data_IF_878347719016
#
_entry.id   IF_878347719016
#
_cell.length_a   1.000
_cell.length_b   1.000
_cell.length_c   1.000
_cell.angle_alpha   90.00
_cell.angle_beta   90.00
_cell.angle_gamma   90.00
#
_symmetry.space_group_name_H-M   'P 1'
#
loop_
_entity.id
_entity.type
_entity.pdbx_description
1 polymer ?
#
# COMPACT_ATOMS: atom_id res chain seq x y z
N UNK A 1 4.71 -0.05 21.09
CA UNK A 1 3.54 -0.34 21.36
C UNK A 1 2.75 -1.56 20.82
N UNK A 2 3.55 -1.85 19.23
CA UNK A 2 3.36 -2.71 18.56
C UNK A 2 4.03 -4.57 18.89
N UNK A 3 4.38 -4.34 20.01
CA UNK A 3 5.47 -5.77 20.94
C UNK A 3 4.90 -6.97 20.07
N UNK A 4 3.22 -7.41 20.46
CA UNK A 4 2.75 -8.32 19.51
C UNK A 4 2.61 -8.75 18.24
N UNK A 5 2.44 -7.40 17.46
CA UNK A 5 2.52 -7.46 16.05
C UNK A 5 3.90 -7.59 15.16
N UNK A 6 5.04 -7.13 16.42
CA UNK A 6 6.23 -7.32 15.96
C UNK A 6 7.00 -8.48 16.51
N UNK A 7 6.25 -9.12 17.27
CA UNK A 7 6.36 -10.55 17.48
C UNK A 7 6.30 -11.91 16.60
N UNK A 8 4.70 -11.52 16.07
CA UNK A 8 4.14 -12.31 15.03
C UNK A 8 4.50 -11.82 13.26
N UNK A 9 4.88 -10.88 12.97
CA UNK A 9 5.89 -11.05 12.27
C UNK A 9 7.17 -11.55 12.14
N UNK A 10 7.92 -10.91 13.37
CA UNK A 10 8.86 -12.04 13.36
C UNK A 10 8.77 -13.62 13.05
N UNK A 11 8.11 -14.18 13.90
CA UNK A 11 7.66 -15.86 13.83
C UNK A 11 7.26 -15.82 12.20
N UNK A 12 6.37 -15.45 11.72
CA UNK A 12 6.12 -15.35 10.22
C UNK A 12 7.84 -15.94 9.66
N UNK A 13 8.83 -14.71 9.33
CA UNK A 13 10.01 -14.61 9.21
C UNK A 13 11.19 -15.76 9.13
N UNK A 14 10.51 -16.38 10.45
CA UNK A 14 11.51 -17.72 11.03
C UNK A 14 10.34 -18.72 10.40
N UNK A 15 9.35 -18.94 10.47
CA UNK A 15 8.73 -20.17 9.88
C UNK A 15 9.13 -20.43 8.26
N UNK A 16 8.98 -19.10 7.79
CA UNK A 16 9.29 -18.88 5.83
C UNK A 16 10.65 -18.97 6.07
N UNK A 17 11.80 -18.80 6.71
CA UNK A 17 13.04 -19.30 6.90
C UNK A 17 13.29 -20.74 7.05
N UNK A 18 12.82 -21.67 8.01
CA UNK A 18 13.03 -23.17 8.16
C UNK A 18 11.85 -23.53 6.96
N UNK A 19 10.86 -23.54 6.66
CA UNK A 19 10.35 -23.95 5.46
C UNK A 19 11.62 -23.74 3.95
N UNK A 20 12.12 -22.36 3.91
CA UNK A 20 12.97 -22.34 2.76
C UNK A 20 14.25 -23.37 3.00
N UNK A 21 14.94 -22.82 4.58
CA UNK A 21 16.24 -23.74 4.58
C UNK A 21 15.48 -25.11 4.03
N UNK A 22 14.39 -25.86 4.50
CA UNK A 22 14.14 -27.35 4.39
C UNK A 22 13.94 -27.71 3.20
N UNK A 23 13.57 -26.90 2.43
CA UNK A 23 13.36 -27.06 0.55
C UNK A 23 14.57 -27.04 0.09
N UNK A 24 15.95 -26.02 -0.06
CA UNK A 24 16.76 -26.12 0.00
C UNK A 24 17.42 -27.17 0.09
N UNK A 25 18.11 -27.84 1.20
CA UNK A 25 18.15 -29.09 1.52
C UNK A 25 17.87 -30.76 1.33
N UNK A 26 15.90 -30.53 1.48
CA UNK A 26 15.69 -31.85 0.68
C UNK A 26 16.16 -31.65 -0.78
N UNK A 27 16.51 -30.41 -1.70
CA UNK A 27 16.41 -30.86 -2.95
C UNK A 27 17.59 -31.64 -3.18
N UNK A 28 19.03 -31.59 -2.69
CA UNK A 28 19.82 -32.76 -2.70
C UNK A 28 20.09 -33.65 -2.50
N UNK A 29 19.32 -33.96 -1.63
CA UNK A 29 18.94 -34.92 -0.47
C UNK A 29 17.88 -36.27 -1.42
N UNK A 30 16.97 -35.37 -1.84
CA UNK A 30 16.14 -36.12 -2.85
C UNK A 30 16.53 -36.72 -3.98
N UNK A 31 17.45 -35.69 -4.49
CA UNK A 31 18.41 -36.58 -5.66
C UNK A 31 19.35 -37.63 -5.28
N UNK A 32 20.21 -37.72 -4.12
CA UNK A 32 21.24 -38.31 -3.42
C UNK A 32 19.91 -39.78 -3.44
N UNK A 33 18.85 -39.59 -3.05
CA UNK A 33 18.19 -40.38 -2.17
C UNK A 33 17.57 -41.63 -3.62
N UNK A 34 17.11 -40.55 -4.63
CA UNK A 34 16.42 -41.39 -5.85
C UNK A 34 17.64 -41.92 -6.88
N UNK A 35 19.27 -41.37 -6.63
CA UNK A 35 19.85 -41.93 -7.07
C UNK A 35 20.42 -43.16 -6.41
N UNK A 36 20.39 -43.32 -5.44
CA UNK A 36 20.91 -44.60 -4.45
C UNK A 36 19.63 -45.72 -4.95
N UNK A 37 18.58 -45.40 -4.90
CA UNK A 37 17.02 -46.13 -4.88
C UNK A 37 17.56 -46.63 -6.40
N UNK A 38 17.84 -46.45 -7.31
CA UNK A 38 18.25 -46.60 -8.71
C UNK A 38 19.12 -47.79 -8.94
N UNK A 39 20.22 -47.56 -7.84
CA UNK A 39 21.48 -48.72 -8.15
C UNK A 39 20.68 -49.64 -7.24
N UNK A 40 19.66 -50.44 -6.52
CA UNK A 40 18.53 -51.32 -5.84
C UNK A 40 17.87 -51.96 -6.65
N UNK A 41 17.17 -51.35 -7.35
CA UNK A 41 15.66 -51.67 -8.64
C UNK A 41 16.67 -52.95 -9.37
N UNK A 42 15.93 -54.22 -9.08
CA UNK A 42 16.12 -54.98 -9.91
C UNK A 42 16.05 -55.09 -11.51
N UNK A 43 17.07 -55.42 -12.37
CA UNK A 43 16.79 -54.87 -13.78
C UNK A 43 16.02 -54.74 -14.54
N UNK A 44 14.72 -55.12 -13.98
CA UNK A 44 13.28 -55.65 -15.32
C UNK A 44 12.75 -54.19 -14.50
N UNK A 45 13.13 -52.95 -13.49
CA UNK A 45 12.24 -51.46 -13.34
C UNK A 45 12.73 -50.68 -14.28
N UNK A 46 11.88 -50.43 -15.24
CA UNK A 46 12.08 -49.25 -16.10
C UNK A 46 13.04 -48.18 -16.05
N UNK A 47 14.08 -47.81 -16.42
CA UNK A 47 14.80 -47.01 -15.66
C UNK A 47 14.22 -45.65 -15.55
N UNK A 48 13.50 -45.26 -16.51
CA UNK A 48 12.41 -44.00 -16.63
C UNK A 48 12.04 -43.67 -14.88
N UNK A 49 11.26 -44.82 -14.22
CA UNK A 49 10.88 -45.22 -12.94
C UNK A 49 11.45 -44.60 -11.72
N UNK A 50 13.29 -44.95 -11.68
CA UNK A 50 14.20 -44.48 -11.12
C UNK A 50 14.55 -43.00 -11.23
N UNK A 51 14.83 -42.71 -12.41
CA UNK A 51 15.08 -41.28 -12.83
C UNK A 51 14.24 -40.13 -13.05
N UNK A 52 13.26 -40.20 -13.14
CA UNK A 52 12.17 -38.94 -13.10
C UNK A 52 11.90 -38.96 -11.63
N UNK A 53 11.69 -39.47 -10.48
CA UNK A 53 11.98 -39.04 -9.39
C UNK A 53 13.27 -38.15 -8.87
N UNK A 54 13.96 -38.59 -8.91
CA UNK A 54 15.87 -37.89 -9.33
C UNK A 54 15.64 -36.51 -9.69
N UNK A 55 15.10 -36.48 -10.78
CA UNK A 55 15.35 -35.20 -11.37
C UNK A 55 14.11 -34.35 -11.30
N UNK A 56 12.86 -35.28 -10.67
CA UNK A 56 11.42 -34.11 -10.61
C UNK A 56 11.68 -33.68 -9.11
N UNK A 57 11.45 -34.65 -8.11
CA UNK A 57 11.93 -34.14 -6.82
C UNK A 57 12.47 -33.04 -6.72
N UNK A 58 14.13 -32.92 -6.62
CA UNK A 58 14.86 -31.81 -7.44
C UNK A 58 14.23 -30.03 -7.20
N UNK A 59 13.86 -30.36 -8.12
CA UNK A 59 13.24 -29.29 -9.23
C UNK A 59 11.89 -28.59 -8.54
N UNK A 60 11.06 -29.51 -8.16
CA UNK A 60 9.82 -28.97 -6.85
C UNK A 60 10.57 -28.49 -5.91
N UNK A 61 11.39 -28.85 -5.20
CA UNK A 61 11.71 -28.33 -3.87
C UNK A 61 12.46 -26.93 -4.41
N UNK A 62 13.10 -26.98 -5.34
CA UNK A 62 13.72 -25.45 -5.67
C UNK A 62 12.58 -24.52 -6.22
N UNK A 63 11.60 -25.10 -6.49
CA UNK A 63 10.31 -24.46 -7.12
C UNK A 63 9.71 -24.11 -5.73
N UNK A 64 9.51 -25.07 -4.73
CA UNK A 64 8.85 -24.66 -3.35
C UNK A 64 10.06 -23.52 -2.72
N UNK A 65 10.89 -23.52 -2.47
CA UNK A 65 12.13 -22.30 -1.88
C UNK A 65 11.78 -21.49 -2.26
N UNK A 66 11.37 -21.34 -3.93
CA UNK A 66 11.35 -19.76 -4.80
C UNK A 66 9.94 -19.51 -4.22
N UNK A 67 8.94 -20.06 -3.98
CA UNK A 67 7.75 -19.58 -3.69
C UNK A 67 7.88 -19.21 -1.86
N UNK A 68 8.68 -19.80 -1.44
CA UNK A 68 8.95 -19.95 0.50
C UNK A 68 9.52 -18.14 0.65
N UNK A 69 10.23 -17.93 -0.73
CA UNK A 69 11.01 -16.43 -0.45
C UNK A 69 9.65 -15.31 -0.40
N UNK A 70 8.99 -15.70 -0.93
CA UNK A 70 7.87 -13.96 -1.23
C UNK A 70 7.59 -14.02 0.24
N UNK A 71 6.94 -14.56 0.94
CA UNK A 71 6.35 -14.38 2.38
C UNK A 71 7.47 -13.92 3.48
N UNK A 72 8.43 -14.82 3.10
CA UNK A 72 9.77 -13.88 4.08
C UNK A 72 9.74 -12.54 3.92
N UNK A 73 10.23 -12.33 2.17
CA UNK A 73 10.17 -10.71 1.89
C UNK A 73 9.11 -9.72 2.65
N UNK A 74 7.49 -10.59 2.48
CA UNK A 74 6.97 -9.48 3.22
C UNK A 74 6.44 -9.16 4.32
N UNK A 75 6.67 -10.23 5.43
CA UNK A 75 6.96 -10.56 6.75
C UNK A 75 8.22 -9.53 7.52
N UNK A 76 9.32 -9.50 6.58
CA UNK A 76 10.75 -8.33 6.74
C UNK A 76 10.02 -7.08 6.31
N UNK A 77 9.50 -6.23 5.63
CA UNK A 77 8.77 -5.13 4.85
C UNK A 77 7.88 -4.84 6.33
N UNK A 78 7.32 -5.55 6.62
CA UNK A 78 6.42 -5.78 7.61
C UNK A 78 6.89 -4.97 9.02
N UNK A 79 7.95 -5.63 9.24
CA UNK A 79 8.97 -5.74 10.52
C UNK A 79 9.13 -4.00 10.38
N UNK A 80 9.50 -3.90 9.25
CA UNK A 80 10.14 -2.51 9.13
C UNK A 80 9.11 -1.48 9.34
N UNK A 81 7.78 -1.55 8.56
CA UNK A 81 6.56 -0.82 8.94
C UNK A 81 6.49 -0.44 10.25
N UNK A 82 6.78 -1.58 10.98
CA UNK A 82 6.06 -1.98 12.31
C UNK A 82 6.55 -1.01 13.53
N UNK A 83 8.35 -1.14 13.06
CA UNK A 83 9.51 -0.25 13.67
C UNK A 83 9.21 1.33 13.45
N UNK A 84 8.87 1.49 11.87
CA UNK A 84 8.29 3.26 11.57
C UNK A 84 7.24 3.53 12.39
N UNK A 85 6.37 2.81 13.07
CA UNK A 85 4.93 3.14 13.74
C UNK A 85 5.14 3.29 15.20
N UNK A 86 6.47 2.62 15.51
CA UNK A 86 6.71 2.64 16.64
C UNK A 86 7.35 3.76 17.06
N UNK A 87 8.28 4.05 15.95
CA UNK A 87 9.74 5.10 16.07
C UNK A 87 8.73 6.19 16.18
N UNK A 88 7.92 6.51 15.35
CA UNK A 88 6.70 7.41 15.04
C UNK A 88 5.45 7.46 16.03
N UNK A 89 5.43 6.95 16.89
CA UNK A 89 4.02 6.74 18.12
C UNK A 89 2.67 6.53 17.17
N UNK A 90 2.67 5.65 16.01
CA UNK A 90 1.56 4.97 15.54
C UNK A 90 1.30 3.58 16.11
N UNK A 91 0.11 3.13 16.41
CA UNK A 91 -0.55 1.78 16.54
C UNK A 91 -0.45 1.39 15.17
N UNK A 92 0.04 0.30 15.01
CA UNK A 92 -0.03 -0.78 13.82
C UNK A 92 -0.75 -1.77 14.03
N UNK A 93 -1.58 -2.25 12.59
CA UNK A 93 -2.34 -3.11 13.01
C UNK A 93 -2.28 -3.78 11.21
N UNK A 94 -2.17 -5.21 11.34
CA UNK A 94 -2.08 -5.96 10.40
C UNK A 94 -3.14 -5.55 9.42
N UNK A 95 -4.53 -5.20 9.71
CA UNK A 95 -5.45 -5.61 8.39
C UNK A 95 -6.05 -4.48 9.11
N UNK A 96 -7.38 -3.40 8.59
CA UNK A 96 -8.24 -2.70 8.95
C UNK A 96 -9.64 -2.94 7.97
N UNK A 97 -10.86 -2.90 8.71
CA UNK A 97 -12.34 -3.39 8.22
C UNK A 97 -12.89 -1.97 7.46
N UNK A 98 -12.52 -0.91 8.30
CA UNK A 98 -12.80 0.37 7.93
C UNK A 98 -11.98 1.45 8.12
N UNK A 99 -11.75 2.58 7.22
CA UNK A 99 -10.66 3.44 7.17
C UNK A 99 -11.53 4.73 7.28
N UNK A 100 -10.40 5.83 7.28
CA UNK A 100 -11.05 7.37 7.29
C UNK A 100 -10.97 7.44 5.71
N UNK A 101 -10.13 6.65 4.75
CA UNK A 101 -10.43 6.88 3.15
C UNK A 101 -11.75 6.20 2.65
N UNK A 102 -12.46 5.45 3.28
CA UNK A 102 -13.78 4.78 3.38
C UNK A 102 -14.89 6.25 3.19
N UNK A 103 -14.41 6.68 3.86
CA UNK A 103 -16.01 8.02 3.90
C UNK A 103 -15.34 8.94 2.76
N UNK A 104 -14.19 9.06 2.33
CA UNK A 104 -13.43 9.82 0.92
C UNK A 104 -14.51 9.89 -0.31
N UNK A 105 -13.77 8.39 -0.40
CA UNK A 105 -14.05 7.43 -2.24
C UNK A 105 -14.05 6.19 -1.42
N UNK A 106 -15.10 5.17 -2.32
CA UNK A 106 -14.97 4.09 -2.74
C UNK A 106 -14.07 3.61 -3.30
N UNK A 107 -13.69 2.31 -3.81
CA UNK A 107 -12.47 1.66 -4.58
C UNK A 107 -14.02 0.45 -4.73
N UNK A 108 -14.06 0.37 -6.16
CA UNK A 108 -14.71 -0.87 -7.07
C UNK A 108 -13.94 -2.07 -6.90
N UNK A 109 -14.73 -3.26 -6.36
CA UNK A 109 -14.25 -3.97 -6.18
C UNK A 109 -13.89 -5.00 -4.64
N UNK A 110 -13.43 -6.15 -4.84
CA UNK A 110 -12.91 -6.24 -3.27
C UNK A 110 -11.83 -5.47 -2.91
N UNK A 111 -11.75 -5.24 -1.67
CA UNK A 111 -10.94 -4.07 -1.16
C UNK A 111 -10.18 -5.30 -0.23
N UNK A 112 -8.65 -5.11 -0.12
CA UNK A 112 -7.85 -5.36 1.09
C UNK A 112 -7.19 -4.26 2.08
N UNK A 113 -7.72 -3.55 3.13
CA UNK A 113 -6.78 -2.65 3.73
C UNK A 113 -5.30 -3.68 4.37
N UNK A 114 -4.31 -3.11 4.14
CA UNK A 114 -3.22 -3.77 4.74
C UNK A 114 -2.41 -2.50 5.62
N UNK A 115 -1.63 -3.30 6.85
CA UNK A 115 -0.33 -2.36 7.07
C UNK A 115 -0.55 -0.55 7.79
N UNK A 116 -2.45 -0.93 8.57
CA UNK A 116 -3.13 0.14 9.20
C UNK A 116 -1.93 0.68 10.06
N UNK A 117 -2.02 1.93 9.65
CA UNK A 117 -0.86 2.83 10.97
C UNK A 117 -2.20 3.89 11.51
N UNK A 118 -2.35 3.97 12.59
CA UNK A 118 -2.93 4.81 13.13
C UNK A 118 -2.49 5.77 14.48
N UNK A 119 -2.43 7.12 14.19
CA UNK A 119 -1.59 8.06 15.70
C UNK A 119 -2.71 9.24 15.88
N UNK A 120 -1.71 10.05 16.29
CA UNK A 120 -2.13 11.60 16.29
C UNK A 120 -0.81 12.82 15.83
N UNK A 121 -0.99 13.50 14.95
CA UNK A 121 -0.17 14.46 14.46
C UNK A 121 -0.92 15.70 14.63
N UNK A 122 -0.24 16.96 15.13
CA UNK A 122 -0.88 18.24 14.88
C UNK A 122 -2.34 18.35 16.09
N UNK A 123 -2.69 17.97 16.21
CA UNK A 123 -3.94 17.65 17.26
C UNK A 123 -5.32 16.92 16.08
N UNK A 124 -4.56 16.38 14.73
CA UNK A 124 -5.88 15.37 14.01
C UNK A 124 -5.00 14.20 14.17
N UNK A 125 -6.04 13.46 13.62
CA UNK A 125 -6.17 11.91 13.85
C UNK A 125 -5.54 11.49 12.16
N UNK A 126 -4.43 10.79 12.42
CA UNK A 126 -4.10 10.53 11.41
C UNK A 126 -3.76 8.64 10.93
N UNK A 127 -4.58 8.32 9.84
CA UNK A 127 -4.09 6.72 9.29
C UNK A 127 -3.28 7.11 8.27
N UNK A 128 -2.29 5.95 7.88
CA UNK A 128 -2.12 5.70 7.16
C UNK A 128 -2.02 4.18 6.90
N UNK A 129 -1.88 4.00 5.44
CA UNK A 129 -2.00 2.02 5.63
C UNK A 129 -1.95 2.07 3.96
N UNK A 130 -1.89 0.79 3.44
CA UNK A 130 -2.00 -0.09 2.52
C UNK A 130 -2.97 -0.34 1.71
N UNK A 131 -3.71 0.00 0.68
CA UNK A 131 -4.67 -0.29 0.25
C UNK A 131 -4.64 -0.86 -0.84
N UNK A 132 -5.16 -2.61 -1.06
CA UNK A 132 -5.24 -3.68 -2.54
C UNK A 132 -6.55 -3.85 -2.45
N UNK A 133 -6.65 -3.39 -4.12
CA UNK A 133 -8.12 -3.67 -4.68
C UNK A 133 -7.85 -4.60 -6.11
N UNK A 134 -8.91 -5.51 -5.93
CA UNK A 134 -8.92 -6.68 -6.73
C UNK A 134 -10.00 -6.59 -7.82
N UNK A 135 -10.21 -6.16 -9.44
CA UNK A 135 -11.30 -6.59 -9.86
C UNK A 135 -11.94 -7.86 -9.68
N UNK A 136 -13.54 -7.72 -9.33
CA UNK A 136 -14.74 -8.73 -9.03
C UNK A 136 -14.77 -8.99 -10.22
N UNK A 137 -14.61 -9.40 -11.82
CA UNK A 137 -14.76 -9.17 -12.75
C UNK A 137 -14.09 -10.58 -13.32
N UNK A 138 -14.59 -11.63 -13.47
CA UNK A 138 -13.93 -12.77 -13.71
C UNK A 138 -13.26 -13.30 -14.81
N UNK A 139 -13.54 -12.45 -15.74
CA UNK A 139 -13.56 -12.28 -17.31
C UNK A 139 -12.37 -11.35 -18.53
N UNK A 140 -11.44 -10.26 -16.92
CA UNK A 140 -10.52 -9.64 -16.65
C UNK A 140 -9.41 -10.04 -16.81
N UNK A 141 -8.17 -10.14 -17.24
CA UNK A 141 -6.68 -10.44 -16.11
C UNK A 141 -6.85 -9.36 -15.04
N UNK A 142 -6.57 -10.30 -13.89
CA UNK A 142 -7.05 -9.59 -12.92
C UNK A 142 -6.10 -8.17 -12.97
N UNK A 143 -6.65 -7.14 -12.64
CA UNK A 143 -6.31 -5.78 -12.41
C UNK A 143 -5.94 -5.72 -11.04
N UNK A 144 -4.64 -6.14 -10.37
CA UNK A 144 -4.37 -5.86 -8.76
C UNK A 144 -4.24 -4.47 -9.02
N UNK A 145 -4.56 -3.63 -8.03
CA UNK A 145 -4.36 -1.96 -7.99
C UNK A 145 -3.91 -2.00 -6.40
N UNK A 146 -2.50 -1.66 -5.71
CA UNK A 146 -1.95 -1.35 -4.77
C UNK A 146 -1.54 0.05 -4.65
N UNK A 147 -2.01 0.81 -3.54
CA UNK A 147 -1.38 1.96 -3.01
C UNK A 147 -1.36 2.13 -2.00
N UNK A 148 -0.32 3.12 -1.39
CA UNK A 148 -0.37 3.70 -0.22
C UNK A 148 -0.99 5.02 0.20
N UNK A 149 -1.66 5.07 1.54
CA UNK A 149 -2.74 6.06 1.68
C UNK A 149 -2.38 6.46 2.74
N UNK A 150 -2.31 7.98 2.80
CA UNK A 150 -1.88 8.39 3.94
C UNK A 150 -3.66 9.88 4.03
N UNK A 151 -4.39 9.71 5.31
CA UNK A 151 -5.71 10.49 5.81
C UNK A 151 -5.45 11.06 6.99
N UNK A 152 -5.85 13.11 7.13
CA UNK A 152 -5.45 13.47 7.79
C UNK A 152 -6.93 13.52 8.45
N UNK A 153 -7.39 13.36 9.55
CA UNK A 153 -9.00 13.40 9.80
C UNK A 153 -8.99 14.51 10.98
N UNK A 154 -10.54 15.31 10.97
CA UNK A 154 -10.96 16.38 11.29
C UNK A 154 -9.89 17.50 11.41
N UNK A 155 -8.96 17.92 10.29
CA UNK A 155 -7.85 19.20 10.38
C UNK A 155 -8.48 19.82 9.19
N UNK A 156 -9.30 19.92 8.76
CA UNK A 156 -9.84 20.61 7.39
C UNK A 156 -11.46 21.08 8.10
N UNK A 157 -12.28 21.98 7.36
CA UNK A 157 -12.91 22.00 7.43
C UNK A 157 -14.40 21.29 7.17
N UNK A 158 -15.46 20.85 7.61
CA UNK A 158 -16.41 19.99 7.37
C UNK A 158 -16.98 20.55 5.29
N UNK A 159 -17.09 21.47 5.25
CA UNK A 159 -17.53 22.36 4.17
C UNK A 159 -17.04 21.88 2.85
N UNK A 160 -15.56 21.97 2.90
CA UNK A 160 -14.57 21.77 2.14
C UNK A 160 -14.94 20.49 1.18
N UNK A 161 -15.08 20.57 -0.36
CA UNK A 161 -15.33 19.54 -0.60
C UNK A 161 -14.65 19.28 -1.98
N UNK A 162 -13.33 18.86 -2.57
CA UNK A 162 -13.10 18.08 -3.73
C UNK A 162 -12.21 17.34 -3.80
N UNK A 163 -11.64 16.88 -5.28
CA UNK A 163 -10.92 15.58 -5.73
C UNK A 163 -9.72 16.01 -6.63
N UNK A 164 -8.75 16.30 -6.52
CA UNK A 164 -7.66 16.66 -7.36
C UNK A 164 -7.21 15.18 -7.86
N UNK A 165 -7.38 14.89 -8.55
CA UNK A 165 -6.74 13.86 -9.48
C UNK A 165 -5.26 14.79 -10.72
N UNK A 166 -4.57 13.84 -10.99
CA UNK A 166 -3.70 14.30 -11.73
C UNK A 166 -4.22 13.89 -13.47
N UNK A 167 -3.75 14.67 -14.42
CA UNK A 167 -4.63 14.71 -15.62
C UNK A 167 -3.76 13.05 -16.35
N UNK A 168 -2.64 12.89 -15.60
CA UNK A 168 -1.94 11.74 -16.58
C UNK A 168 -2.89 10.04 -15.72
N UNK A 169 -3.91 10.37 -14.99
CA UNK A 169 -4.47 9.53 -14.42
C UNK A 169 -5.79 9.05 -14.39
N UNK A 170 -6.05 10.36 -15.53
CA UNK A 170 -7.66 9.94 -16.39
C UNK A 170 -8.60 8.81 -16.69
N UNK A 171 -8.94 7.77 -15.96
CA UNK A 171 -9.50 6.36 -16.82
C UNK A 171 -9.46 5.31 -15.75
N UNK A 172 -9.09 5.78 -14.38
CA UNK A 172 -9.05 4.54 -13.50
C UNK A 172 -9.93 4.26 -11.69
N UNK A 173 -10.69 5.51 -12.03
CA UNK A 173 -11.55 5.76 -10.62
C UNK A 173 -12.60 6.40 -10.67
N UNK A 174 -13.50 5.47 -11.10
CA UNK A 174 -15.07 5.98 -11.46
C UNK A 174 -15.95 6.80 -10.34
N UNK A 175 -15.41 6.60 -9.08
CA UNK A 175 -16.17 6.94 -7.63
C UNK A 175 -15.51 8.22 -6.94
N UNK A 176 -13.82 8.43 -7.55
CA UNK A 176 -13.24 9.70 -7.29
C UNK A 176 -13.59 11.14 -8.24
N UNK A 177 -14.20 10.61 -9.24
CA UNK A 177 -15.38 11.35 -10.21
C UNK A 177 -16.32 11.97 -10.01
N UNK A 178 -17.23 11.65 -9.07
CA UNK A 178 -18.49 12.27 -8.95
C UNK A 178 -18.67 13.30 -8.32
N UNK A 179 -19.35 13.99 -8.92
CA UNK A 179 -19.68 15.94 -8.83
C UNK A 179 -19.54 16.62 -9.88
N UNK A 180 -19.70 17.71 -9.90
CA UNK A 180 -18.81 18.61 -11.28
C UNK A 180 -17.78 18.77 -11.42
N UNK A 181 -17.35 18.63 -12.41
CA UNK A 181 -15.97 19.26 -13.05
C UNK A 181 -15.83 20.84 -13.06
N UNK A 182 -14.68 20.90 -12.19
CA UNK A 182 -14.00 22.09 -12.04
C UNK A 182 -13.11 23.09 -13.27
N UNK A 183 -13.02 23.95 -13.55
CA UNK A 183 -12.52 24.34 -14.39
C UNK A 183 -11.29 26.06 -13.48
N UNK A 184 -10.40 26.05 -13.11
CA UNK A 184 -9.17 26.91 -12.59
C UNK A 184 -8.47 27.69 -13.78
N UNK A 185 -9.82 28.85 -13.97
CA UNK A 185 -9.34 29.13 -15.10
C UNK A 185 -8.24 30.21 -15.86
N UNK A 186 -8.13 31.06 -14.07
CA UNK A 186 -7.01 31.54 -13.81
C UNK A 186 -5.50 30.81 -13.40
N UNK A 187 -5.57 29.57 -13.23
CA UNK A 187 -4.10 29.19 -12.94
C UNK A 187 -4.42 27.88 -13.83
N UNK A 188 -3.59 28.27 -15.27
CA UNK A 188 -3.37 27.54 -16.41
C UNK A 188 -2.52 26.26 -15.86
N UNK A 189 -0.97 26.47 -15.47
CA UNK A 189 -0.36 25.65 -14.73
C UNK A 189 -1.17 24.46 -14.27
N UNK A 190 -1.93 24.71 -13.24
CA UNK A 190 -2.64 23.76 -11.88
C UNK A 190 -3.94 23.11 -13.39
N UNK A 191 -4.74 23.89 -14.20
CA UNK A 191 -5.64 23.20 -14.65
C UNK A 191 -4.73 22.13 -15.63
N UNK A 192 -3.59 22.64 -16.39
CA UNK A 192 -2.82 21.91 -17.39
C UNK A 192 -2.20 20.48 -16.39
N UNK A 193 -1.91 20.11 -15.13
CA UNK A 193 -1.77 19.23 -14.65
C UNK A 193 -3.05 18.79 -14.07
N UNK A 194 -3.91 19.27 -13.41
CA UNK A 194 -5.03 18.37 -12.73
C UNK A 194 -6.19 18.67 -13.45
N UNK A 195 -7.26 17.40 -12.83
CA UNK A 195 -8.38 17.84 -13.20
C UNK A 195 -9.11 17.44 -11.69
N UNK A 196 -10.23 18.33 -11.35
CA UNK A 196 -10.79 18.97 -10.09
C UNK A 196 -12.22 18.57 -10.41
N UNK A 197 -12.83 17.75 -9.03
CA UNK A 197 -14.35 17.06 -9.40
C UNK A 197 -14.84 17.75 -7.89
N UNK A 198 -15.95 18.00 -7.49
CA UNK A 198 -16.39 18.98 -6.34
C UNK A 198 -17.89 18.19 -6.36
N UNK A 199 -18.58 17.71 -5.47
CA UNK A 199 -20.12 17.39 -4.82
C UNK A 199 -20.68 19.00 -4.46
N UNK A 200 -19.92 19.46 -3.75
CA UNK A 200 -20.33 20.94 -3.37
C UNK A 200 -19.42 22.16 -4.31
N UNK A 201 -19.60 22.42 -5.30
CA UNK A 201 -18.57 23.21 -6.10
C UNK A 201 -18.64 24.83 -5.43
N UNK A 202 -19.70 25.06 -4.51
CA UNK A 202 -19.61 26.54 -3.60
C UNK A 202 -18.57 26.48 -2.50
N UNK A 203 -17.96 25.57 -1.94
CA UNK A 203 -17.11 24.98 -1.58
C UNK A 203 -16.04 25.82 -1.42
N UNK A 204 -15.45 26.16 -2.91
CA UNK A 204 -14.19 26.13 -3.52
C UNK A 204 -14.22 27.23 -5.30
N UNK A 205 -15.77 28.09 -5.14
CA UNK A 205 -15.60 28.89 -5.95
C UNK A 205 -14.71 30.47 -6.14
N UNK A 206 -14.26 30.43 -5.15
CA UNK A 206 -13.10 32.09 -4.66
C UNK A 206 -11.94 30.90 -5.13
N UNK A 207 -12.05 29.79 -5.41
CA UNK A 207 -10.20 29.09 -6.08
C UNK A 207 -9.83 28.36 -4.75
N UNK A 208 -8.88 27.88 -4.83
CA UNK A 208 -7.53 27.01 -3.76
C UNK A 208 -6.90 27.85 -3.51
N UNK A 209 -6.18 27.93 -2.13
CA UNK A 209 -5.64 28.74 -1.69
C UNK A 209 -3.72 28.58 -2.15
N UNK A 210 -3.38 29.79 -3.10
CA UNK A 210 -2.25 30.01 -3.61
C UNK A 210 -0.95 28.58 -2.93
N UNK A 211 -1.01 28.95 -1.98
CA UNK A 211 0.05 28.04 -1.15
C UNK A 211 -0.43 26.57 -1.31
N UNK A 212 -1.09 26.10 -1.62
CA UNK A 212 -1.31 25.03 -1.72
C UNK A 212 -1.71 24.10 -3.50
N UNK A 213 -1.96 24.86 -4.14
CA UNK A 213 -1.79 24.89 -4.96
C UNK A 213 -0.41 24.87 -5.71
N UNK A 214 1.06 25.72 -5.65
CA UNK A 214 2.10 25.73 -5.86
C UNK A 214 2.71 24.18 -4.86
N UNK A 215 2.10 23.69 -4.02
CA UNK A 215 2.24 22.29 -3.37
C UNK A 215 2.27 21.03 -4.04
N UNK A 216 0.53 21.34 -4.63
CA UNK A 216 0.23 20.13 -5.55
C UNK A 216 1.50 20.08 -6.68
N UNK A 217 1.47 21.06 -7.05
CA UNK A 217 2.61 21.54 -8.44
C UNK A 217 4.12 20.64 -8.54
N UNK A 218 4.29 20.73 -7.35
CA UNK A 218 5.78 19.95 -7.38
C UNK A 218 5.82 18.92 -7.04
N UNK A 219 4.16 18.07 -6.53
CA UNK A 219 4.35 16.49 -6.41
C UNK A 219 2.82 16.26 -7.69
N UNK A 220 3.08 16.22 -8.46
CA UNK A 220 1.68 16.28 -9.82
C UNK A 220 0.87 14.33 -10.13
N UNK A 221 2.53 13.78 -9.33
CA UNK A 221 1.96 12.33 -9.24
C UNK A 221 0.66 12.03 -8.07
N UNK A 222 0.30 12.80 -7.12
CA UNK A 222 -0.47 12.47 -6.16
C UNK A 222 -2.09 12.79 -6.12
N UNK A 223 -2.97 12.13 -5.90
CA UNK A 223 -4.29 12.48 -6.07
C UNK A 223 -4.55 12.94 -4.43
N UNK A 224 -5.29 14.12 -4.41
CA UNK A 224 -5.63 14.13 -3.40
C UNK A 224 -7.37 14.46 -3.09
N UNK A 225 -7.80 14.38 -2.20
CA UNK A 225 -9.07 14.03 -1.95
C UNK A 225 -9.46 14.77 -0.49
N UNK A 226 -10.45 16.13 -0.06
CA UNK A 226 -11.16 16.79 0.92
C UNK A 226 -12.26 16.18 0.57
N UNK A 227 -12.72 16.10 1.62
CA UNK A 227 -13.89 15.66 2.09
C UNK A 227 -14.28 15.46 3.57
N UNK A 228 -15.49 16.24 4.09
CA UNK A 228 -16.05 15.51 5.58
C UNK A 228 -14.85 15.54 6.66
N UNK A 229 -14.31 16.57 6.46
CA UNK A 229 -12.95 17.49 6.98
C UNK A 229 -11.53 16.55 7.27
N UNK A 230 -11.40 15.36 6.39
CA UNK A 230 -10.69 14.67 5.78
C UNK A 230 -9.96 15.00 5.06
N UNK A 231 -8.45 15.35 4.87
CA UNK A 231 -7.27 15.32 3.66
C UNK A 231 -7.05 13.87 3.87
N UNK A 232 -7.24 12.86 2.52
CA UNK A 232 -7.10 12.24 1.25
C UNK A 232 -5.37 12.03 0.50
N UNK A 233 -4.31 12.06 0.92
CA UNK A 233 -3.27 11.78 -0.41
C UNK A 233 -2.78 10.43 -0.57
N UNK A 234 -3.05 10.14 -1.82
CA UNK A 234 -2.51 8.65 -2.47
C UNK A 234 -1.54 9.26 -3.65
N UNK A 235 -0.77 7.91 -4.36
CA UNK A 235 -0.46 8.17 -5.62
C UNK A 235 -1.39 6.61 -6.11
N UNK A 236 -2.23 6.78 -7.51
CA UNK A 236 -2.81 5.64 -7.56
C UNK A 236 -1.68 4.78 -8.14
N UNK A 237 -2.17 3.20 -7.92
CA UNK A 237 -1.32 1.61 -8.16
C UNK A 237 0.09 2.38 -7.81
N UNK A 238 0.46 3.18 -6.64
CA UNK A 238 2.13 3.06 -5.97
C UNK A 238 2.14 2.39 -3.99
N UNK A 239 2.40 1.75 -4.64
CA UNK A 239 3.18 1.65 -2.77
C UNK A 239 4.74 1.78 -2.53
N UNK A 240 4.27 2.50 -1.01
CA UNK A 240 5.62 3.42 -0.87
C UNK A 240 6.31 2.44 -0.47
N UNK A 241 8.12 2.20 -0.75
CA UNK A 241 9.16 2.19 0.19
C UNK A 241 8.80 2.47 1.63
N UNK A 242 9.51 1.70 2.44
CA UNK A 242 9.43 1.66 3.96
C UNK A 242 9.68 3.65 4.01
N UNK A 243 10.61 4.19 3.51
CA UNK A 243 11.21 5.40 3.92
C UNK A 243 10.26 6.31 3.06
N UNK A 244 9.07 6.33 2.14
CA UNK A 244 8.07 6.83 1.25
C UNK A 244 7.31 7.03 1.93
N UNK A 245 6.70 6.54 3.26
CA UNK A 245 5.75 6.91 4.27
C UNK A 245 6.20 7.96 5.26
N UNK A 246 6.87 8.45 5.03
CA UNK A 246 7.27 10.12 5.89
C UNK A 246 7.28 10.77 4.91
N UNK A 247 7.94 10.60 3.58
CA UNK A 247 7.65 11.93 2.56
C UNK A 247 6.01 11.76 2.63
N UNK A 248 5.31 10.78 2.17
CA UNK A 248 4.14 10.75 1.96
C UNK A 248 3.17 11.66 2.93
N UNK A 249 3.51 11.32 4.60
CA UNK A 249 2.51 11.62 5.61
C UNK A 249 2.85 13.32 5.78
N UNK A 250 4.38 14.18 5.25
CA UNK A 250 4.99 15.63 5.71
C UNK A 250 4.32 15.95 4.37
N UNK A 251 4.03 15.43 3.30
CA UNK A 251 3.43 16.29 2.56
C UNK A 251 2.12 16.03 2.56
N UNK A 252 1.18 15.38 2.82
CA UNK A 252 -0.29 15.05 3.38
C UNK A 252 -0.34 16.49 4.53
N UNK A 253 0.68 16.37 5.71
CA UNK A 253 0.43 17.34 7.14
C UNK A 253 0.93 18.47 6.35
N UNK A 254 1.44 19.06 5.27
CA UNK A 254 2.25 20.33 4.46
C UNK A 254 1.01 20.61 3.47
N UNK A 255 0.25 20.21 2.70
CA UNK A 255 -1.38 20.26 2.12
C UNK A 255 -1.99 20.52 3.06
N UNK A 256 -2.68 19.87 4.00
CA UNK A 256 -3.66 20.22 5.19
C UNK A 256 -3.30 21.37 6.00
N UNK A 257 -1.86 21.63 6.43
CA UNK A 257 -1.29 22.98 6.69
C UNK A 257 -1.75 24.33 5.47
N UNK A 258 -1.55 23.89 4.18
CA UNK A 258 -1.47 24.87 2.88
C UNK A 258 -3.70 25.28 2.92
N UNK A 259 -4.24 24.14 3.54
CA UNK A 259 -5.43 24.50 3.03
C UNK A 259 -5.99 25.10 4.44
N UNK A 260 -5.08 26.04 5.21
CA UNK A 260 -5.51 26.17 6.54
C UNK A 260 -5.87 25.36 7.66
N UNK A 261 -5.68 24.22 7.45
CA UNK A 261 -6.29 23.05 8.99
C UNK A 261 -5.53 23.22 9.86
N UNK A 262 -5.55 22.99 11.14
CA UNK A 262 -4.99 23.12 12.45
C UNK A 262 -3.21 22.64 12.08
N UNK A 263 -2.58 23.19 12.10
CA UNK A 263 -1.05 23.36 11.67
C UNK A 263 -0.75 23.67 13.05
N UNK A 264 -0.46 22.05 13.34
CA UNK A 264 0.91 21.78 14.28
C UNK A 264 2.08 21.39 13.57
N UNK A 265 3.21 22.61 13.47
CA UNK A 265 4.57 21.96 12.74
C UNK A 265 5.00 20.83 13.79
N UNK A 266 5.52 19.93 12.74
CA UNK A 266 6.09 18.59 13.07
C UNK A 266 7.39 19.07 14.08
N UNK A 267 6.56 18.81 15.61
CA UNK A 267 7.74 18.60 16.72
C UNK A 267 8.31 17.22 16.21
N UNK A 268 9.44 17.02 15.80
CA UNK A 268 10.60 15.80 16.26
C UNK A 268 9.93 15.27 17.65
N UNK A 269 9.60 14.24 17.99
CA UNK A 269 9.69 13.59 19.17
C UNK A 269 10.86 12.95 19.39
N UNK A 270 11.34 14.01 20.25
CA UNK A 270 13.15 13.62 20.38
C UNK A 270 12.51 12.75 21.93
N UNK A 271 12.79 11.62 21.74
CA UNK A 271 12.88 10.81 23.22
C UNK A 271 13.94 9.97 22.87
#
# INVERSE_FOLDING_TARGET
MNDAELAAARGRITRGRIIFLFCLLMAPASFVLSCCCTLFFPPEVDLAFGLMPALVLPVVFLIAAFFARRPVKAAAAEVELIRWADENGFRYRRRAEKTAADAVYTMGGENERKYHMTGEVGGGRVEVLNRWSRSGFSEVVEVEAEQTEAALVGVLPRELDFVLLPKGEMGEVLDLTRGERLRFRDDPEFDRAFIVYSENPDSIEGGLPERFVVRCLKRPEYTVAARLGTLLVFRLNYVCTPDGYDSLLDHTLALAAALGGAGGTPRHVTT
#
